data_IF_310766142735
#
_entry.id   IF_310766142735
#
_cell.length_a   1.000
_cell.length_b   1.000
_cell.length_c   1.000
_cell.angle_alpha   90.00
_cell.angle_beta   90.00
_cell.angle_gamma   90.00
#
_symmetry.space_group_name_H-M   'P 1'
#
loop_
_entity.id
_entity.type
_entity.pdbx_description
1 polymer ?
#
# COMPACT_ATOMS: atom_id res chain seq x y z
N UNK A 1 -4.76 23.04 13.22
CA UNK A 1 -5.00 22.09 11.75
C UNK A 1 -5.55 20.95 12.04
N UNK A 2 -6.48 20.28 12.24
CA UNK A 2 -6.86 18.75 12.59
C UNK A 2 -7.56 18.06 11.19
N UNK A 3 -6.60 17.54 10.10
CA UNK A 3 -7.01 16.91 9.01
C UNK A 3 -7.27 15.35 9.75
N UNK A 4 -8.15 15.15 10.50
CA UNK A 4 -8.64 13.88 10.97
C UNK A 4 -9.09 12.72 9.68
N UNK A 5 -8.43 11.99 9.49
CA UNK A 5 -8.38 11.22 8.13
C UNK A 5 -7.23 10.50 7.68
N UNK A 6 -6.62 10.17 8.32
CA UNK A 6 -5.13 9.37 8.05
C UNK A 6 -5.67 7.13 7.54
N UNK A 7 -5.50 7.51 6.31
CA UNK A 7 -5.77 5.89 6.23
C UNK A 7 -4.61 5.53 6.53
N UNK A 8 -4.68 3.84 6.89
CA UNK A 8 -3.37 3.51 8.07
C UNK A 8 -3.99 1.86 7.57
N UNK A 9 -2.86 0.60 7.77
CA UNK A 9 -3.02 -0.76 7.32
C UNK A 9 -1.87 -1.23 8.34
N UNK A 10 -2.28 -2.53 8.62
CA UNK A 10 -0.88 -2.85 9.55
C UNK A 10 -0.54 -4.10 8.54
N UNK A 11 0.86 -4.01 8.84
CA UNK A 11 1.82 -5.02 7.96
C UNK A 11 2.84 -5.88 8.84
N UNK A 12 3.26 -6.56 8.96
CA UNK A 12 4.71 -7.27 10.01
C UNK A 12 4.13 -6.60 10.98
N UNK A 13 3.00 -7.11 11.73
CA UNK A 13 2.63 -6.04 13.30
C UNK A 13 3.35 -4.77 13.67
N UNK A 14 3.44 -3.98 12.25
CA UNK A 14 4.02 -2.31 12.06
C UNK A 14 2.71 -1.66 12.11
N UNK A 15 2.14 -0.79 11.99
CA UNK A 15 0.95 0.25 11.47
C UNK A 15 2.20 1.00 10.32
N UNK A 16 1.64 1.33 9.35
CA UNK A 16 1.47 2.10 7.80
C UNK A 16 0.75 2.91 7.55
N UNK A 17 1.11 3.88 7.99
CA UNK A 17 0.16 5.66 7.21
C UNK A 17 0.54 5.38 6.28
N UNK A 18 -0.68 5.35 5.41
CA UNK A 18 -0.76 6.04 3.99
C UNK A 18 -1.19 7.62 3.49
N UNK A 19 -0.33 8.19 3.09
CA UNK A 19 0.17 9.83 2.86
C UNK A 19 -0.82 9.90 1.48
N UNK A 20 -0.15 9.09 0.30
CA UNK A 20 -1.10 9.38 -0.76
C UNK A 20 -0.95 8.06 -1.16
N UNK A 21 -2.18 8.14 -2.07
CA UNK A 21 -2.90 6.64 -2.91
C UNK A 21 -3.60 7.20 -3.82
N UNK A 22 -3.48 6.56 -5.08
CA UNK A 22 -4.90 6.59 -5.89
C UNK A 22 -5.52 6.05 -6.38
N UNK A 23 -6.99 5.60 -6.22
CA UNK A 23 -7.65 4.66 -6.59
C UNK A 23 -7.25 4.86 -8.49
N UNK A 24 -7.09 3.52 -8.62
CA UNK A 24 -7.60 2.74 -10.12
C UNK A 24 -8.43 1.98 -10.65
N UNK A 25 -9.43 2.41 -11.27
CA UNK A 25 -10.77 1.71 -11.89
C UNK A 25 -10.16 0.64 -12.54
N UNK A 26 -9.38 -0.41 -12.07
CA UNK A 26 -9.48 -1.54 -12.18
C UNK A 26 -10.24 -2.50 -11.80
N UNK A 27 -11.53 -3.22 -12.27
CA UNK A 27 -12.06 -4.27 -11.85
C UNK A 27 -11.26 -5.74 -12.19
N UNK A 28 -10.37 -5.95 -11.24
CA UNK A 28 -9.99 -7.47 -11.09
C UNK A 28 -10.58 -8.12 -10.06
N UNK A 29 -10.63 -9.40 -10.27
CA UNK A 29 -11.66 -10.87 -9.51
C UNK A 29 -9.99 -11.38 -8.86
N UNK A 30 -9.36 -10.44 -8.19
CA UNK A 30 -8.44 -11.12 -7.55
C UNK A 30 -8.41 -10.55 -5.80
N UNK A 31 -7.54 -11.70 -5.24
CA UNK A 31 -7.43 -11.74 -3.97
C UNK A 31 -7.12 -10.24 -3.16
N UNK A 32 -8.05 -9.87 -2.33
CA UNK A 32 -7.79 -8.16 -1.58
C UNK A 32 -6.43 -8.48 -0.87
N UNK A 33 -5.58 -7.63 -1.15
CA UNK A 33 -4.46 -7.33 -0.42
C UNK A 33 -3.15 -7.43 -1.51
N UNK A 34 -3.60 -8.01 -2.60
CA UNK A 34 -2.47 -8.63 -3.67
C UNK A 34 -1.65 -7.30 -4.35
N UNK A 35 -0.24 -7.84 -4.74
CA UNK A 35 0.21 -6.51 -5.33
C UNK A 35 0.66 -6.95 -6.49
N UNK A 36 -0.82 -6.27 -7.64
CA UNK A 36 -0.36 -6.19 -8.61
C UNK A 36 0.76 -5.90 -9.88
N UNK A 37 1.36 -4.81 -9.12
CA UNK A 37 2.33 -4.13 -9.85
C UNK A 37 3.31 -3.02 -9.11
N UNK A 38 4.75 -3.08 -9.14
CA UNK A 38 5.76 -2.68 -8.32
C UNK A 38 6.88 -1.71 -9.28
N UNK A 39 6.53 -0.19 -9.04
CA UNK A 39 6.84 0.47 -10.09
C UNK A 39 7.60 1.78 -9.04
N UNK A 40 8.79 2.59 -9.93
CA UNK A 40 9.36 3.64 -9.34
C UNK A 40 7.95 4.92 -8.64
N UNK A 41 7.00 4.67 -9.35
CA UNK A 41 5.98 5.92 -9.42
C UNK A 41 4.95 5.26 -7.91
N UNK A 42 5.21 3.65 -7.45
CA UNK A 42 4.05 3.19 -6.33
C UNK A 42 4.33 1.99 -6.55
N UNK A 43 3.08 1.40 -6.03
CA UNK A 43 2.77 0.15 -5.57
C UNK A 43 1.23 0.06 -5.95
N UNK A 44 0.80 -0.67 -6.69
CA UNK A 44 -0.52 -1.23 -7.22
C UNK A 44 -1.15 -2.45 -6.27
N UNK A 45 -1.88 -1.93 -5.42
CA UNK A 45 -2.81 -3.35 -4.97
C UNK A 45 -4.10 -3.34 -5.33
N UNK A 46 -4.22 -4.70 -4.98
CA UNK A 46 -6.07 -4.97 -5.39
C UNK A 46 -6.31 -5.11 -4.53
N UNK A 47 -8.12 -4.70 -4.47
CA UNK A 47 -8.92 -4.98 -3.15
C UNK A 47 -10.00 -5.26 -3.64
N UNK A 48 -10.76 -5.58 -3.20
CA UNK A 48 -12.30 -6.62 -3.48
C UNK A 48 -12.95 -6.06 -4.86
N UNK A 49 -12.70 -4.94 -4.94
CA UNK A 49 -13.74 -4.41 -6.32
C UNK A 49 -12.70 -3.71 -6.87
N UNK A 50 -11.90 -3.23 -6.93
CA UNK A 50 -10.81 -1.65 -7.16
C UNK A 50 -9.35 -2.04 -7.33
N UNK A 51 -8.77 -1.27 -7.68
CA UNK A 51 -7.15 -1.61 -7.08
C UNK A 51 -6.47 -0.20 -6.63
N UNK A 52 -5.48 -0.07 -6.12
CA UNK A 52 -5.75 0.96 -5.41
C UNK A 52 -3.79 1.93 -5.36
N UNK A 53 -3.15 2.16 -6.19
CA UNK A 53 -1.51 2.78 -6.16
C UNK A 53 -1.66 3.40 -4.99
N UNK A 54 -0.57 2.85 -4.40
CA UNK A 54 0.07 3.87 -3.22
C UNK A 54 0.71 4.65 -3.67
N UNK A 55 1.61 5.81 -3.47
CA UNK A 55 2.70 6.77 -4.31
C UNK A 55 3.19 6.56 -2.54
N UNK A 56 3.05 7.49 -1.39
CA UNK A 56 3.65 7.72 -0.55
C UNK A 56 3.22 7.09 0.79
N UNK A 57 3.95 6.60 1.71
CA UNK A 57 3.40 5.85 2.72
C UNK A 57 4.29 6.49 3.88
N UNK A 58 3.97 6.03 5.12
CA UNK A 58 5.05 6.19 6.62
C UNK A 58 4.61 5.06 7.66
N UNK A 59 5.83 3.82 7.70
CA UNK A 59 5.68 3.43 8.59
C UNK A 59 5.66 3.57 9.94
N UNK A 60 5.35 3.36 10.98
CA UNK A 60 5.47 3.52 12.22
C UNK A 60 7.27 3.44 12.71
N UNK A 61 7.29 4.66 13.45
CA UNK A 61 9.01 4.39 13.59
C UNK A 61 10.12 4.96 12.55
N UNK A 62 9.59 5.44 10.86
CA UNK A 62 10.07 5.95 10.37
C UNK A 62 9.49 7.34 9.78
N UNK A 63 10.50 7.66 8.77
CA UNK A 63 9.77 9.09 8.00
C UNK A 63 8.76 8.72 6.83
N UNK A 64 8.39 9.81 6.18
CA UNK A 64 7.54 9.56 4.55
C UNK A 64 8.43 8.77 3.79
N UNK A 65 7.64 8.09 3.19
CA UNK A 65 8.42 7.13 1.95
C UNK A 65 7.95 6.83 0.35
N UNK A 66 8.66 6.55 -0.08
CA UNK A 66 7.71 5.88 -1.46
C UNK A 66 7.09 4.19 -1.01
N UNK A 67 6.30 4.33 -1.32
CA UNK A 67 5.52 2.88 -1.42
C UNK A 67 6.79 1.73 -2.28
N UNK A 68 7.16 2.27 -3.16
CA UNK A 68 8.32 1.33 -3.83
C UNK A 68 9.61 1.14 -3.19
N UNK A 69 10.37 2.14 -2.26
CA UNK A 69 11.19 2.14 -1.71
C UNK A 69 10.87 0.80 -0.10
N UNK A 70 9.59 1.00 0.07
CA UNK A 70 8.77 0.41 0.82
C UNK A 70 9.15 -1.37 0.76
N UNK A 71 8.37 -1.30 -0.23
CA UNK A 71 8.21 -2.68 -0.55
C UNK A 71 9.36 -3.39 -0.59
N UNK A 72 10.81 -2.80 -1.57
CA UNK A 72 12.05 -3.02 -1.21
C UNK A 72 13.04 -3.61 -0.22
N UNK A 73 12.36 -2.69 1.12
CA UNK A 73 12.77 -3.08 2.49
C UNK A 73 11.81 -3.99 3.19
N UNK A 74 10.67 -3.98 2.28
CA UNK A 74 9.94 -5.25 2.89
C UNK A 74 10.43 -6.40 2.26
N UNK A 75 10.72 -6.70 1.32
CA UNK A 75 11.04 -7.55 0.13
C UNK A 75 10.21 -8.36 -0.49
N UNK A 76 9.08 -7.01 -0.85
CA UNK A 76 7.64 -8.23 -1.42
C UNK A 76 7.94 -7.99 -3.14
N UNK A 77 7.14 -8.45 -3.49
CA UNK A 77 7.26 -8.70 -5.18
C UNK A 77 5.76 -8.33 -5.35
N UNK A 78 5.45 -8.76 -6.48
CA UNK A 78 4.30 -9.04 -7.79
C UNK A 78 3.46 -10.18 -7.06
N UNK A 79 2.25 -9.94 -6.77
CA UNK A 79 1.82 -11.60 -6.26
C UNK A 79 1.94 -11.92 -4.98
N UNK A 80 2.57 -11.48 -4.22
CA UNK A 80 2.36 -10.90 -2.73
C UNK A 80 0.92 -10.74 -2.52
N UNK A 81 0.86 -10.53 -0.61
CA UNK A 81 -0.50 -10.58 0.04
C UNK A 81 -0.26 -9.31 1.38
N UNK A 82 -0.57 -8.56 0.90
CA UNK A 82 -0.39 -7.43 2.48
C UNK A 82 -2.09 -8.10 3.10
N UNK A 83 -1.78 -9.47 3.72
CA UNK A 83 -2.75 -9.69 4.43
C UNK A 83 -2.44 -8.95 5.89
N UNK A 84 -3.47 -8.57 6.92
CA UNK A 84 -3.93 -8.27 8.03
C UNK A 84 -4.36 -9.22 8.51
N UNK A 85 -3.70 -10.15 9.47
CA UNK A 85 -4.47 -11.11 10.40
C UNK A 85 -4.50 -10.75 11.47
#
# INVERSE_FOLDING_TARGET
MHSCGNAYFCFNSKKIKVICAIPSQMSMERKPGEIINISKDGVTITTKDNAITLKKIKPEGKGEMDACCWVNGARLKVGDFINNE
#
